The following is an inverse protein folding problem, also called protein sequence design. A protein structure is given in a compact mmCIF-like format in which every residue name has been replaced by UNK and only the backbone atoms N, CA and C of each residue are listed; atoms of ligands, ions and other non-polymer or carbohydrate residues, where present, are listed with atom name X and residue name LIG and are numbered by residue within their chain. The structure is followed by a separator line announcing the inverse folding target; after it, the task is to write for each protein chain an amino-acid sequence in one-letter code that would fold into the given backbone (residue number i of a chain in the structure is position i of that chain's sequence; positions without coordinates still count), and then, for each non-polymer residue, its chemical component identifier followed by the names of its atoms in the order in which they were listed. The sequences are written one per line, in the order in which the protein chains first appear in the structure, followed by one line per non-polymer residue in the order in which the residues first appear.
data_IF_082065346227
#
_entry.id   IF_082065346227
#
_cell.length_a   1.000
_cell.length_b   1.000
_cell.length_c   1.000
_cell.angle_alpha   90.00
_cell.angle_beta   90.00
_cell.angle_gamma   90.00
#
_symmetry.space_group_name_H-M   'P 1'
#
loop_
_entity.id
_entity.type
_entity.pdbx_description
1 polymer ?
#
# COMPACT_ATOMS: atom_id res chain seq x y z
N UNK A 1 -6.42 -11.11 -10.42
CA UNK A 1 -6.12 -10.29 -10.16
C UNK A 1 -6.42 -8.80 -9.67
N UNK A 2 -6.31 -7.99 -8.69
CA UNK A 2 -7.74 -6.75 -9.09
C UNK A 2 -7.43 -5.71 -9.73
N UNK A 3 -8.83 -5.14 -9.99
CA UNK A 3 -9.82 -4.31 -10.07
C UNK A 3 -9.09 -2.59 -10.31
N UNK A 4 -7.40 -2.68 -9.79
CA UNK A 4 -7.35 -1.07 -9.12
C UNK A 4 -7.30 -0.64 -10.70
N UNK A 5 -7.76 0.74 -10.80
CA UNK A 5 -7.82 2.03 -12.03
C UNK A 5 -6.51 1.83 -12.46
N UNK A 6 -6.14 2.05 -13.90
CA UNK A 6 -4.69 2.09 -14.03
C UNK A 6 -4.37 3.68 -13.53
N UNK A 7 -3.21 3.63 -12.24
CA UNK A 7 -2.72 5.06 -12.12
C UNK A 7 -1.42 5.46 -12.79
N UNK A 8 -1.11 6.23 -13.24
CA UNK A 8 -0.13 7.01 -13.67
C UNK A 8 1.55 6.67 -12.70
N UNK A 9 2.30 5.43 -13.32
CA UNK A 9 3.54 5.14 -13.00
C UNK A 9 4.57 6.09 -12.54
N UNK A 10 4.55 7.37 -12.80
CA UNK A 10 5.37 8.27 -12.38
C UNK A 10 4.77 9.05 -11.17
N UNK A 11 3.67 8.75 -10.39
CA UNK A 11 2.78 9.03 -9.05
C UNK A 11 2.62 10.62 -9.41
N UNK A 12 2.54 11.12 -10.70
CA UNK A 12 2.13 12.65 -10.70
C UNK A 12 1.28 13.17 -10.10
N UNK A 13 -0.22 12.51 -9.97
CA UNK A 13 -1.87 12.58 -10.37
C UNK A 13 -1.91 12.14 -8.93
N UNK A 14 -1.56 11.78 -8.12
CA UNK A 14 -1.40 11.35 -6.75
C UNK A 14 -0.69 12.02 -5.72
N UNK A 15 -1.74 12.59 -4.21
CA UNK A 15 -1.01 13.43 -3.18
C UNK A 15 0.19 12.46 -2.53
N UNK A 16 1.39 12.68 -2.26
CA UNK A 16 2.17 12.25 -1.51
C UNK A 16 3.16 12.70 -1.14
N UNK A 17 4.19 11.85 -0.13
CA UNK A 17 5.38 12.22 0.65
C UNK A 17 6.01 11.61 -0.03
N UNK A 18 7.61 11.92 0.54
CA UNK A 18 8.86 10.77 0.45
C UNK A 18 8.87 10.37 2.00
N UNK A 19 8.89 9.06 2.63
CA UNK A 19 9.64 8.57 3.29
C UNK A 19 10.85 8.13 3.90
N UNK A 20 11.25 8.47 4.77
CA UNK A 20 12.66 8.44 5.25
C UNK A 20 13.55 7.57 4.68
N UNK A 21 13.20 6.52 3.83
CA UNK A 21 14.01 5.37 2.79
C UNK A 21 13.29 5.96 1.16
N UNK A 22 12.96 7.00 1.08
CA UNK A 22 12.65 7.90 -0.08
C UNK A 22 11.62 7.47 -1.12
N UNK A 23 10.74 6.55 -0.38
CA UNK A 23 9.90 5.58 -0.74
C UNK A 23 8.18 6.93 -0.49
N UNK A 24 7.25 6.85 -2.19
CA UNK A 24 7.02 7.65 -1.78
C UNK A 24 5.68 7.22 -0.53
N UNK A 25 5.11 7.37 0.06
CA UNK A 25 3.54 7.46 1.15
C UNK A 25 2.88 8.72 0.79
N UNK A 26 1.63 7.83 0.53
CA UNK A 26 0.27 8.35 0.22
C UNK A 26 -0.49 9.18 1.14
N UNK A 27 -0.76 10.68 0.47
CA UNK A 27 -1.50 11.44 1.67
C UNK A 27 -3.18 10.96 1.89
N UNK A 28 -3.56 10.77 3.26
CA UNK A 28 -4.71 10.32 3.74
C UNK A 28 -4.92 9.24 3.24
N UNK A 29 -3.95 8.09 3.50
CA UNK A 29 -4.11 6.70 3.84
C UNK A 29 -5.08 6.46 5.19
N UNK A 30 -5.43 5.28 5.02
CA UNK A 30 -5.83 4.67 6.47
C UNK A 30 -4.24 4.46 7.43
N UNK A 31 -3.68 3.84 6.90
CA UNK A 31 -2.08 4.06 7.66
C UNK A 31 -0.79 3.66 6.14
N UNK A 32 0.26 3.82 6.80
CA UNK A 32 2.08 3.67 6.21
C UNK A 32 2.48 2.76 6.55
N UNK A 33 3.31 1.71 6.46
CA UNK A 33 4.22 1.01 6.84
C UNK A 33 5.38 1.12 5.71
N UNK A 34 6.95 1.77 6.26
CA UNK A 34 7.89 1.68 5.60
C UNK A 34 8.33 0.38 5.77
N UNK A 35 8.88 -0.20 4.87
CA UNK A 35 9.63 -2.02 5.17
C UNK A 35 10.73 -1.73 4.67
N UNK A 36 11.85 -2.75 4.92
CA UNK A 36 12.60 -3.27 4.48
C UNK A 36 12.45 -4.56 4.15
N UNK A 37 12.58 -5.26 3.23
CA UNK A 37 12.49 -6.86 2.28
C UNK A 37 13.36 -7.44 3.07
N UNK A 38 12.58 -8.45 3.77
CA UNK A 38 13.84 -9.64 4.47
C UNK A 38 13.78 -10.37 3.53
N UNK A 39 12.52 -11.11 3.28
CA UNK A 39 12.86 -12.48 2.53
C UNK A 39 12.03 -12.63 1.51
N UNK A 40 11.56 -13.45 0.62
CA UNK A 40 10.87 -13.67 -0.65
C UNK A 40 10.73 -14.90 -0.60
N UNK A 41 9.64 -15.92 -0.69
CA UNK A 41 9.05 -16.72 -0.82
C UNK A 41 8.15 -17.03 -1.52
N UNK A 42 8.93 -18.37 -3.12
CA UNK A 42 7.81 -18.66 -4.28
C UNK A 42 6.49 -19.25 -4.04
N UNK A 43 5.69 -18.97 -4.08
CA UNK A 43 4.48 -19.53 -3.91
C UNK A 43 3.48 -19.40 -5.17
N UNK A 44 3.54 -20.18 -5.99
CA UNK A 44 2.82 -20.78 -7.57
C UNK A 44 3.00 -19.73 -8.57
N UNK A 45 2.06 -19.22 -8.36
CA UNK A 45 2.33 -17.67 -9.34
C UNK A 45 2.64 -16.10 -8.88
N UNK A 46 2.54 -16.31 -7.36
CA UNK A 46 2.56 -15.03 -6.78
C UNK A 46 4.12 -15.61 -5.80
N UNK A 47 4.57 -14.24 -5.19
CA UNK A 47 5.59 -14.41 -4.39
C UNK A 47 5.44 -13.96 -2.92
N UNK A 48 5.40 -14.49 -1.59
CA UNK A 48 5.37 -14.03 -0.49
C UNK A 48 6.62 -13.09 0.12
N UNK A 49 6.47 -11.95 -0.10
CA UNK A 49 7.20 -10.69 0.64
C UNK A 49 7.23 -10.56 2.20
N UNK A 50 8.28 -10.93 3.06
CA UNK A 50 8.56 -10.90 4.56
C UNK A 50 9.70 -9.69 4.23
N UNK A 51 8.77 -8.00 4.71
CA UNK A 51 9.30 -7.12 5.52
C UNK A 51 9.51 -6.78 6.60
N UNK A 52 10.43 -6.27 6.97
CA UNK A 52 10.80 -5.70 8.93
C UNK A 52 10.03 -4.39 8.58
N UNK A 53 9.30 -3.46 9.51
CA UNK A 53 8.85 -2.56 9.34
C UNK A 53 10.18 -1.78 9.84
N UNK A 54 10.20 -0.90 9.42
CA UNK A 54 10.93 0.54 9.75
C UNK A 54 10.59 1.73 10.63
N UNK A 55 10.14 1.93 9.96
CA UNK A 55 8.45 2.89 10.50
C UNK A 55 6.96 2.82 10.05
N UNK A 56 5.92 3.51 10.65
CA UNK A 56 4.79 3.02 10.52
C UNK A 56 3.82 4.39 10.97
N UNK A 57 3.07 4.75 10.58
CA UNK A 57 1.67 5.70 10.71
C UNK A 57 0.73 5.03 10.57
N UNK A 58 -0.41 5.55 11.56
CA UNK A 58 -1.79 5.73 11.64
C UNK A 58 -2.06 6.94 10.83
N UNK A 59 -3.07 6.88 9.64
CA UNK A 59 -3.41 7.49 8.85
C UNK A 59 -4.82 8.50 9.31
N UNK A 60 -4.61 9.55 8.43
CA UNK A 60 -7.05 9.90 8.83
C UNK A 60 -7.81 9.44 7.79
N UNK A 61 -7.35 8.52 6.82
CA UNK A 61 -8.40 7.89 5.91
C UNK A 61 -9.05 6.68 6.66
N UNK A 62 -10.42 6.58 6.20
CA UNK A 62 -11.01 5.49 6.03
C UNK A 62 -10.70 3.93 5.52
N UNK A 63 -10.79 3.24 5.96
CA UNK A 63 -10.44 2.35 5.33
C UNK A 63 -11.11 1.64 4.25
N UNK A 64 -10.38 0.98 2.86
CA UNK A 64 -10.68 0.79 1.45
C UNK A 64 -11.11 -0.89 1.65
N UNK A 65 -12.53 -1.04 1.90
CA UNK A 65 -12.84 -2.74 2.02
C UNK A 65 -13.19 -3.44 0.83
N UNK A 66 -12.60 -4.04 0.51
CA UNK A 66 -12.50 -5.11 -1.35
C UNK A 66 -13.17 -6.40 -0.35
N UNK A 67 -14.50 -6.62 -0.67
CA UNK A 67 -15.22 -7.86 -0.31
C UNK A 67 -16.39 -8.51 -1.67
N UNK A 68 -16.50 -9.23 -2.08
CA UNK A 68 -17.19 -9.90 -3.02
C UNK A 68 -16.95 -9.41 -4.25
N UNK A 69 -16.19 -8.76 -4.53
CA UNK A 69 -15.77 -7.97 -6.06
C UNK A 69 -16.39 -6.60 -6.14
N UNK A 70 -16.29 -6.06 -4.48
CA UNK A 70 -17.10 -4.52 -4.53
C UNK A 70 -16.18 -4.17 -3.04
N UNK A 71 -16.52 -2.39 -3.58
CA UNK A 71 -15.23 -1.69 -2.44
C UNK A 71 -16.99 -1.46 -1.26
N UNK A 72 -16.32 -1.53 -0.47
CA UNK A 72 -17.12 -0.60 0.46
C UNK A 72 -16.64 0.15 1.72
N UNK A 73 -17.18 0.57 2.31
CA UNK A 73 -16.75 1.55 3.65
C UNK A 73 -17.42 0.99 5.05
N UNK A 74 -16.03 1.05 5.69
CA UNK A 74 -16.85 0.55 7.17
C UNK A 74 -17.40 1.69 8.14
N UNK A 75 -18.64 1.35 8.13
CA UNK A 75 -19.45 2.05 9.34
C UNK A 75 -20.24 1.22 10.40
#
# INVERSE_FOLDING_TARGET
AGRAPAIDPHWMTLPHRLGTNGIPLIEDCAASLECRLLQVHPAGDHDICVGEVQAAAAGRGEPLILWDRSFWTLH
#
